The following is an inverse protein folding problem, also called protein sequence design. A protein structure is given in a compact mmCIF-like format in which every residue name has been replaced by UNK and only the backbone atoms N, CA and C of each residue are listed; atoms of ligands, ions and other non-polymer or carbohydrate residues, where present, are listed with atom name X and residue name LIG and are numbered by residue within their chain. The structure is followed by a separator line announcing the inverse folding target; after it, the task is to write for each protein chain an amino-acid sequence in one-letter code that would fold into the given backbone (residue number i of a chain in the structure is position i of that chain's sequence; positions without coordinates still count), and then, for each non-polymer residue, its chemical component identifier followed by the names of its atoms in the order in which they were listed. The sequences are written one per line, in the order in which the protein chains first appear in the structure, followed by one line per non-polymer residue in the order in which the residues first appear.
data_IF_875175514548
#
_entry.id   IF_875175514548
#
_cell.length_a   1.000
_cell.length_b   1.000
_cell.length_c   1.000
_cell.angle_alpha   90.00
_cell.angle_beta   90.00
_cell.angle_gamma   90.00
#
_symmetry.space_group_name_H-M   'P 1'
#
loop_
_entity.id
_entity.type
_entity.pdbx_description
1 polymer ?
#
# COMPACT_ATOMS: atom_id res chain seq x y z
N UNK A 1 19.47 -20.22 -27.19
CA UNK A 1 18.68 -19.34 -26.58
C UNK A 1 19.04 -18.34 -26.40
N UNK A 2 19.81 -17.00 -26.97
CA UNK A 2 20.28 -16.47 -26.62
C UNK A 2 19.95 -14.89 -26.00
N UNK A 3 20.72 -15.22 -24.86
CA UNK A 3 20.71 -13.72 -23.89
C UNK A 3 21.12 -12.63 -24.51
N UNK A 4 21.39 -11.91 -25.32
CA UNK A 4 21.74 -10.50 -25.23
C UNK A 4 21.83 -9.62 -24.25
N UNK A 5 23.01 -9.60 -23.88
CA UNK A 5 23.42 -8.62 -22.66
C UNK A 5 23.53 -6.78 -23.38
N UNK A 6 22.78 -6.61 -23.61
CA UNK A 6 23.05 -5.17 -24.42
C UNK A 6 24.37 -4.04 -23.30
N UNK A 7 25.23 -4.32 -23.85
CA UNK A 7 26.37 -3.67 -23.43
C UNK A 7 26.25 -1.97 -23.78
N UNK A 8 25.33 -1.33 -23.10
CA UNK A 8 25.62 0.66 -22.98
C UNK A 8 26.92 0.75 -23.10
N UNK A 9 27.33 0.95 -24.49
CA UNK A 9 28.54 1.41 -24.72
C UNK A 9 29.62 2.83 -24.31
N UNK A 10 30.14 2.68 -23.10
CA UNK A 10 30.89 3.68 -22.72
C UNK A 10 32.13 2.73 -23.48
N UNK A 11 32.65 4.01 -24.86
CA UNK A 11 33.68 3.11 -24.84
C UNK A 11 35.05 3.48 -24.37
N UNK A 12 35.17 1.94 -24.47
CA UNK A 12 36.90 1.98 -23.61
C UNK A 12 38.11 1.24 -24.64
N UNK A 13 38.48 2.95 -24.82
CA UNK A 13 39.72 3.33 -26.02
C UNK A 13 41.10 2.36 -25.24
N UNK A 14 41.47 1.22 -25.52
CA UNK A 14 42.78 1.06 -25.12
C UNK A 14 43.93 1.68 -26.21
N UNK A 15 44.45 2.40 -25.45
CA UNK A 15 45.60 3.09 -26.02
C UNK A 15 46.53 2.12 -25.13
N UNK A 16 47.41 1.50 -25.94
CA UNK A 16 48.45 0.57 -25.46
C UNK A 16 49.58 1.65 -25.87
N UNK A 17 50.23 2.05 -24.73
CA UNK A 17 51.25 2.82 -25.12
C UNK A 17 51.66 3.27 -23.11
N UNK A 18 52.90 2.81 -22.88
CA UNK A 18 53.70 2.23 -22.11
C UNK A 18 53.86 3.49 -20.70
N UNK A 19 53.63 3.94 -19.31
CA UNK A 19 53.79 4.63 -18.19
C UNK A 19 52.58 5.32 -17.99
N UNK A 20 52.38 5.10 -16.73
CA UNK A 20 51.33 5.85 -15.28
C UNK A 20 49.83 5.01 -16.32
N UNK A 21 48.99 4.51 -15.65
CA UNK A 21 47.31 4.18 -15.77
C UNK A 21 46.82 4.93 -14.58
N UNK A 22 46.81 6.29 -15.43
CA UNK A 22 46.10 7.10 -14.43
C UNK A 22 44.75 6.24 -15.35
N UNK A 23 44.08 5.77 -14.41
CA UNK A 23 42.51 5.60 -14.31
C UNK A 23 41.85 6.81 -14.65
N UNK A 24 41.90 7.55 -16.24
CA UNK A 24 40.64 8.59 -16.13
C UNK A 24 38.82 7.46 -15.89
N UNK A 25 38.58 7.63 -14.77
CA UNK A 25 37.05 6.98 -14.69
C UNK A 25 35.95 7.73 -15.39
N UNK A 26 35.70 8.04 -16.70
CA UNK A 26 35.07 8.37 -17.85
C UNK A 26 33.23 8.45 -16.56
N UNK A 27 33.84 9.08 -16.01
CA UNK A 27 32.37 9.35 -15.10
C UNK A 27 30.85 9.74 -15.97
N UNK A 28 30.63 8.46 -16.82
CA UNK A 28 29.63 8.26 -17.18
C UNK A 28 27.81 8.71 -16.55
N UNK A 29 27.27 9.38 -17.30
CA UNK A 29 26.21 9.74 -16.89
C UNK A 29 25.48 8.18 -16.12
N UNK A 30 25.01 7.63 -14.94
CA UNK A 30 24.78 6.82 -14.31
C UNK A 30 23.41 7.36 -12.93
N UNK A 31 22.40 6.46 -13.10
CA UNK A 31 21.50 6.45 -12.15
C UNK A 31 22.17 5.49 -10.87
N UNK A 32 22.06 6.43 -9.77
CA UNK A 32 22.61 5.82 -8.74
C UNK A 32 21.78 5.46 -7.59
N UNK A 33 20.48 6.17 -7.19
CA UNK A 33 19.66 5.60 -6.40
C UNK A 33 18.14 5.68 -7.48
N UNK A 34 17.51 5.24 -6.93
CA UNK A 34 15.84 5.71 -7.62
C UNK A 34 14.80 5.50 -6.23
N UNK A 35 14.33 6.24 -5.85
CA UNK A 35 13.43 6.08 -4.55
C UNK A 35 11.95 5.97 -4.92
N UNK A 36 11.31 5.02 -4.79
CA UNK A 36 10.01 4.58 -4.83
C UNK A 36 9.44 4.03 -4.19
N UNK A 37 8.92 4.00 -3.44
CA UNK A 37 8.18 3.66 -2.22
C UNK A 37 7.18 2.23 -2.76
N UNK A 38 7.37 1.23 -2.02
CA UNK A 38 7.02 0.09 -2.65
C UNK A 38 5.08 0.41 -2.33
N UNK A 39 4.71 1.15 -1.37
CA UNK A 39 3.26 1.05 -1.13
C UNK A 39 3.26 2.75 -0.89
N UNK A 40 1.91 3.61 -1.07
CA UNK A 40 1.43 4.66 -0.20
C UNK A 40 0.34 4.50 0.25
N UNK A 41 -0.51 4.70 1.59
CA UNK A 41 -1.47 4.88 1.81
C UNK A 41 -2.22 6.24 1.79
N UNK A 42 -3.48 6.05 0.85
CA UNK A 42 -3.77 7.64 1.16
C UNK A 42 -4.78 7.77 2.24
N UNK A 43 -4.21 8.93 3.16
CA UNK A 43 -5.33 9.74 4.15
C UNK A 43 -6.60 9.52 4.28
N UNK A 44 -6.70 8.95 4.71
CA UNK A 44 -8.68 9.41 4.88
C UNK A 44 -8.94 10.16 6.51
N UNK A 45 -10.31 10.72 6.44
CA UNK A 45 -9.74 11.57 7.84
C UNK A 45 -8.82 12.91 7.65
N UNK A 46 -8.88 13.32 9.75
CA UNK A 46 -8.06 14.24 9.53
C UNK A 46 -6.72 14.05 9.75
N UNK A 47 -6.10 13.29 9.49
CA UNK A 47 -4.68 12.69 9.59
C UNK A 47 -3.78 13.50 8.47
N UNK A 48 -2.77 14.38 8.50
CA UNK A 48 -2.51 14.48 7.17
C UNK A 48 -1.37 13.37 6.59
N UNK A 49 -1.82 13.60 5.20
CA UNK A 49 -1.09 12.82 4.34
C UNK A 49 0.33 12.68 4.37
N UNK A 50 1.06 12.09 4.24
CA UNK A 50 2.72 12.21 3.94
C UNK A 50 2.70 12.64 2.09
N UNK A 51 3.95 13.49 2.42
CA UNK A 51 4.18 13.40 1.11
C UNK A 51 4.81 12.79 0.24
N UNK A 52 4.02 12.29 -0.82
CA UNK A 52 4.81 11.64 -1.84
C UNK A 52 5.50 11.62 -2.40
N UNK A 53 6.69 11.44 -2.64
CA UNK A 53 8.19 12.01 -3.27
C UNK A 53 8.77 10.97 -3.95
N UNK A 54 8.85 10.87 -5.04
CA UNK A 54 10.01 10.13 -5.52
C UNK A 54 11.11 10.24 -6.08
N UNK A 55 12.02 10.20 -5.77
CA UNK A 55 13.61 10.53 -6.36
C UNK A 55 14.08 9.93 -7.17
N UNK A 56 14.68 10.57 -8.19
CA UNK A 56 16.12 9.68 -8.81
C UNK A 56 17.54 10.29 -9.03
N UNK A 57 18.71 10.06 -7.93
CA UNK A 57 19.95 10.75 -7.85
C UNK A 57 20.46 9.85 -9.01
N UNK A 58 21.51 10.70 -9.43
CA UNK A 58 22.31 10.23 -10.69
C UNK A 58 23.55 11.15 -10.77
N UNK A 59 24.72 10.42 -10.78
CA UNK A 59 25.98 11.14 -11.46
C UNK A 59 26.17 11.57 -12.91
N UNK A 60 26.47 12.40 -12.96
CA UNK A 60 26.26 13.51 -14.06
C UNK A 60 27.87 14.68 -14.55
N UNK A 61 28.54 13.93 -15.37
CA UNK A 61 29.69 15.09 -15.70
C UNK A 61 29.35 15.96 -16.34
N UNK A 62 29.53 17.32 -15.73
CA UNK A 62 29.18 18.44 -16.33
C UNK A 62 30.07 18.50 -17.89
N UNK A 63 30.78 18.72 -17.97
CA UNK A 63 31.53 18.75 -19.68
C UNK A 63 30.77 17.66 -20.83
N UNK A 64 29.55 16.60 -19.87
CA UNK A 64 29.09 15.52 -21.10
C UNK A 64 27.89 15.55 -20.97
N UNK A 65 26.79 17.14 -20.26
CA UNK A 65 26.26 17.14 -19.73
C UNK A 65 25.02 17.97 -21.09
N UNK A 66 25.42 17.61 -21.83
CA UNK A 66 25.42 18.76 -22.98
C UNK A 66 23.96 17.69 -23.53
N UNK A 67 22.42 18.43 -23.61
CA UNK A 67 21.41 17.95 -24.29
C UNK A 67 20.79 17.35 -22.69
N UNK A 68 20.81 17.38 -21.92
CA UNK A 68 20.62 17.37 -20.97
C UNK A 68 18.89 17.42 -20.18
N UNK A 69 18.06 16.14 -20.33
CA UNK A 69 16.70 16.14 -19.85
C UNK A 69 16.02 15.15 -19.15
N UNK A 70 15.51 15.24 -18.41
CA UNK A 70 15.16 14.30 -17.21
C UNK A 70 13.70 13.88 -17.20
N UNK A 71 13.08 12.88 -16.91
CA UNK A 71 11.62 12.32 -17.99
C UNK A 71 11.45 11.47 -16.39
N UNK A 72 10.11 11.74 -16.13
CA UNK A 72 9.31 10.22 -15.15
C UNK A 72 8.25 10.31 -16.51
N UNK A 73 8.02 8.58 -15.91
CA UNK A 73 7.13 8.19 -17.18
C UNK A 73 6.41 7.61 -15.61
N UNK A 74 5.07 7.02 -16.21
CA UNK A 74 3.69 5.88 -15.56
C UNK A 74 3.42 5.23 -16.27
N UNK A 75 3.52 4.19 -16.26
CA UNK A 75 3.38 2.86 -17.13
C UNK A 75 3.78 3.16 -18.85
N UNK A 76 4.95 3.44 -18.90
CA UNK A 76 5.97 3.72 -19.67
C UNK A 76 5.57 5.40 -20.85
N UNK A 77 4.03 6.08 -20.10
CA UNK A 77 3.55 7.29 -20.72
C UNK A 77 4.42 8.54 -19.87
N UNK A 78 4.99 9.34 -20.61
CA UNK A 78 5.61 10.71 -20.22
C UNK A 78 4.33 11.21 -19.39
N UNK A 79 5.06 11.69 -18.15
CA UNK A 79 3.95 12.50 -16.89
C UNK A 79 5.20 13.61 -16.48
N UNK A 80 6.46 13.56 -16.81
CA UNK A 80 6.99 14.87 -16.05
C UNK A 80 7.92 15.17 -17.12
N UNK A 81 8.41 15.88 -17.27
CA UNK A 81 9.88 16.66 -17.55
C UNK A 81 10.72 17.73 -17.50
N UNK A 82 12.51 17.70 -17.53
CA UNK A 82 12.84 18.64 -16.92
C UNK A 82 13.77 18.81 -17.73
N UNK A 83 14.37 20.19 -17.93
CA UNK A 83 15.44 20.53 -19.06
C UNK A 83 15.95 21.92 -18.02
N UNK A 84 17.53 21.69 -17.47
CA UNK A 84 17.63 22.49 -16.13
C UNK A 84 17.76 24.19 -17.38
N UNK A 85 17.42 25.19 -16.35
CA UNK A 85 17.02 26.57 -16.95
C UNK A 85 15.56 26.94 -17.51
N UNK A 86 14.90 25.69 -17.45
CA UNK A 86 13.46 25.75 -17.83
C UNK A 86 12.71 25.65 -16.49
N UNK A 87 11.74 25.78 -16.23
CA UNK A 87 10.45 25.06 -15.24
C UNK A 87 10.06 23.96 -15.78
N UNK A 88 9.62 22.73 -14.90
CA UNK A 88 9.47 21.47 -15.44
C UNK A 88 8.08 21.45 -15.85
N UNK A 89 7.56 20.41 -16.54
CA UNK A 89 6.17 20.41 -17.05
C UNK A 89 5.97 19.03 -16.91
N UNK A 90 4.67 18.74 -16.69
CA UNK A 90 3.57 18.00 -16.54
C UNK A 90 2.55 17.63 -17.04
N UNK A 91 2.56 16.11 -17.56
CA UNK A 91 1.82 15.91 -18.75
C UNK A 91 0.73 14.80 -18.50
N UNK A 92 -0.43 14.71 -19.45
CA UNK A 92 -1.32 13.12 -18.74
C UNK A 92 -2.44 13.76 -18.46
N UNK A 93 -3.13 12.79 -17.47
CA UNK A 93 -3.67 12.37 -15.79
C UNK A 93 -2.42 13.47 -14.99
N UNK A 94 -1.72 13.55 -15.25
CA UNK A 94 -0.87 14.15 -14.09
C UNK A 94 -0.82 15.54 -13.78
N UNK A 95 -1.27 15.92 -14.66
CA UNK A 95 -1.31 17.54 -14.80
C UNK A 95 -1.85 17.92 -13.41
N UNK A 96 -1.70 19.07 -12.90
CA UNK A 96 -2.23 19.31 -11.47
C UNK A 96 -2.24 18.44 -10.47
N UNK A 97 -1.52 17.43 -10.44
CA UNK A 97 -1.09 16.41 -9.21
C UNK A 97 0.40 15.81 -8.97
N UNK A 98 1.41 17.50 -9.96
CA UNK A 98 2.27 17.18 -9.87
C UNK A 98 3.06 18.73 -9.21
N UNK A 99 3.55 18.72 -7.78
CA UNK A 99 4.29 19.87 -7.38
C UNK A 99 5.38 20.17 -8.36
N UNK A 100 5.32 21.33 -9.08
CA UNK A 100 6.47 21.82 -10.50
C UNK A 100 7.30 22.78 -9.51
N UNK A 101 7.32 23.34 -8.75
CA UNK A 101 8.16 23.83 -7.82
C UNK A 101 9.23 23.60 -6.22
N UNK A 102 8.46 21.76 -6.42
CA UNK A 102 9.86 21.39 -5.87
C UNK A 102 10.46 21.13 -5.73
N UNK A 103 11.91 21.10 -5.65
CA UNK A 103 13.27 20.90 -5.35
C UNK A 103 14.24 20.41 -4.08
N UNK A 104 15.09 19.88 -4.54
CA UNK A 104 15.49 18.48 -3.98
C UNK A 104 17.28 19.47 -4.09
N UNK A 105 17.70 20.15 -4.38
CA UNK A 105 18.58 21.03 -4.44
C UNK A 105 19.00 21.84 -5.76
N UNK A 106 20.17 23.04 -5.30
CA UNK A 106 20.35 24.09 -5.77
C UNK A 106 21.04 24.26 -7.31
N UNK A 107 21.80 22.81 -6.87
CA UNK A 107 22.69 22.27 -8.40
C UNK A 107 21.56 22.15 -9.31
N UNK A 108 22.34 22.82 -10.78
CA UNK A 108 21.39 23.35 -11.95
C UNK A 108 21.02 21.84 -12.26
N UNK A 109 21.78 20.99 -12.29
CA UNK A 109 21.85 19.55 -12.90
C UNK A 109 21.04 18.55 -11.86
N UNK A 110 21.01 18.72 -10.78
CA UNK A 110 19.55 17.79 -9.41
C UNK A 110 18.09 18.83 -8.88
N UNK A 111 18.18 20.06 -9.89
CA UNK A 111 17.49 21.11 -8.87
C UNK A 111 15.59 19.93 -9.04
N UNK A 112 15.65 19.52 -9.96
CA UNK A 112 14.20 19.36 -10.02
C UNK A 112 14.13 17.59 -10.60
N UNK A 113 14.94 16.61 -9.90
CA UNK A 113 15.04 15.67 -10.24
C UNK A 113 14.12 14.51 -9.37
N UNK A 114 13.39 15.31 -8.15
CA UNK A 114 12.44 14.49 -7.45
C UNK A 114 11.11 14.50 -8.62
N UNK A 115 10.41 14.24 -8.47
CA UNK A 115 8.74 14.05 -8.76
C UNK A 115 8.23 14.11 -7.22
N UNK A 116 7.22 14.94 -6.77
CA UNK A 116 6.53 15.23 -5.79
C UNK A 116 4.93 15.47 -6.38
N UNK A 117 4.11 14.01 -5.93
CA UNK A 117 2.57 13.61 -6.59
C UNK A 117 2.00 14.17 -4.90
N UNK A 118 0.67 15.25 -5.60
CA UNK A 118 -0.09 15.82 -5.01
C UNK A 118 -1.32 15.10 -5.10
N UNK A 119 -2.28 15.05 -4.47
CA UNK A 119 -3.23 14.18 -3.87
C UNK A 119 -3.48 12.96 -5.06
N UNK A 120 -2.69 11.98 -4.89
CA UNK A 120 -2.48 10.84 -5.26
C UNK A 120 -3.58 10.49 -5.42
N UNK A 121 -4.29 9.37 -6.55
CA UNK A 121 -5.50 8.74 -6.63
C UNK A 121 -5.11 6.81 -7.24
N UNK A 122 -5.97 6.00 -6.82
CA UNK A 122 -5.52 4.32 -6.94
C UNK A 122 -5.06 4.47 -7.96
N UNK A 123 -5.25 4.85 -9.44
CA UNK A 123 -4.76 4.60 -10.99
C UNK A 123 -3.51 5.73 -10.92
N UNK A 124 -2.59 5.95 -9.97
CA UNK A 124 -1.52 6.35 -10.02
C UNK A 124 -0.72 5.21 -9.54
N UNK A 125 -1.03 3.86 -9.09
CA UNK A 125 -0.67 2.72 -8.89
C UNK A 125 0.58 2.49 -10.30
N UNK A 126 1.18 1.72 -10.08
CA UNK A 126 1.72 1.44 -11.60
C UNK A 126 3.65 1.65 -11.40
N UNK A 127 3.89 1.27 -13.01
CA UNK A 127 5.40 1.16 -12.94
C UNK A 127 5.95 2.94 -12.98
N UNK A 128 6.45 3.45 -12.31
CA UNK A 128 7.55 4.57 -12.47
C UNK A 128 8.86 4.09 -13.47
N UNK A 129 9.07 5.45 -14.12
CA UNK A 129 10.52 4.85 -14.68
C UNK A 129 11.07 6.44 -14.27
N UNK A 130 12.34 6.30 -13.79
CA UNK A 130 12.94 7.77 -14.51
C UNK A 130 13.90 7.61 -15.79
N UNK A 131 14.19 8.13 -16.38
CA UNK A 131 14.85 8.61 -17.59
C UNK A 131 15.86 9.79 -17.39
N UNK A 132 17.52 9.37 -17.68
CA UNK A 132 18.16 10.76 -17.09
C UNK A 132 19.29 10.83 -18.96
N UNK A 133 18.59 11.43 -19.78
CA UNK A 133 19.61 11.63 -21.06
C UNK A 133 20.54 13.02 -21.31
N UNK A 134 21.40 12.61 -22.32
CA UNK A 134 22.33 13.69 -22.92
C UNK A 134 22.56 13.31 -23.96
N UNK A 135 23.08 14.00 -24.87
CA UNK A 135 23.53 13.76 -26.67
C UNK A 135 24.15 12.13 -25.92
N UNK A 136 25.30 11.82 -25.35
CA UNK A 136 25.77 10.60 -25.59
C UNK A 136 25.49 9.66 -24.60
N UNK A 137 24.61 10.03 -23.72
CA UNK A 137 24.09 8.78 -22.65
C UNK A 137 22.76 8.86 -22.65
N UNK A 138 22.19 7.57 -22.12
CA UNK A 138 21.07 7.93 -21.71
C UNK A 138 20.85 6.53 -20.96
N UNK A 139 20.00 6.76 -19.58
CA UNK A 139 20.20 6.19 -17.95
C UNK A 139 18.70 6.10 -17.87
N UNK A 140 18.00 4.53 -17.62
CA UNK A 140 16.68 4.43 -16.98
C UNK A 140 16.75 3.24 -16.40
N UNK A 141 15.70 3.95 -15.32
CA UNK A 141 15.96 2.88 -13.88
C UNK A 141 14.07 3.02 -13.62
N UNK A 142 13.14 1.85 -12.86
CA UNK A 142 12.26 1.35 -12.82
C UNK A 142 11.70 0.99 -11.68
N UNK A 143 11.03 1.08 -10.45
CA UNK A 143 10.53 1.06 -9.29
C UNK A 143 8.55 0.58 -9.81
N UNK A 144 8.11 -0.22 -8.80
CA UNK A 144 6.26 -0.66 -8.84
C UNK A 144 6.29 0.53 -7.46
N UNK A 145 5.01 1.27 -7.70
CA UNK A 145 4.55 2.09 -6.50
C UNK A 145 2.98 1.46 -6.61
N UNK A 146 2.69 0.78 -5.74
CA UNK A 146 1.18 0.19 -5.06
C UNK A 146 -0.07 1.78 -4.08
N UNK A 147 -0.65 2.20 -4.81
CA UNK A 147 -1.57 3.31 -3.97
C UNK A 147 -1.80 1.98 -3.11
N UNK A 148 -2.72 2.69 -2.47
CA UNK A 148 -3.44 1.79 -1.20
C UNK A 148 -4.48 2.83 -0.85
N UNK A 149 -6.21 2.86 -1.41
CA UNK A 149 -7.35 3.55 -0.59
C UNK A 149 -7.45 2.63 0.58
N UNK A 150 -7.30 2.93 1.82
CA UNK A 150 -7.98 1.81 2.97
C UNK A 150 -9.14 1.33 3.07
N UNK A 151 -10.11 0.61 3.60
CA UNK A 151 -11.08 0.70 3.83
C UNK A 151 -11.97 1.79 4.54
N UNK A 152 -13.37 2.15 3.88
CA UNK A 152 -14.58 2.90 4.59
C UNK A 152 -14.48 1.58 6.06
N UNK A 153 -15.15 0.60 6.24
CA UNK A 153 -15.18 0.01 6.69
C UNK A 153 -14.78 -1.57 6.94
N UNK A 154 -14.12 -2.24 8.15
CA UNK A 154 -13.83 -3.12 8.43
C UNK A 154 -14.64 -4.14 9.59
N UNK A 155 -15.33 -4.51 9.44
CA UNK A 155 -16.40 -5.53 10.56
C UNK A 155 -16.43 -6.83 10.44
N UNK A 156 -16.07 -7.36 12.09
CA UNK A 156 -16.16 -8.74 12.46
C UNK A 156 -17.23 -8.59 12.91
N UNK A 157 -18.24 -9.70 12.41
CA UNK A 157 -19.61 -9.62 13.37
C UNK A 157 -20.28 -11.36 13.50
N UNK A 158 -20.93 -11.50 14.10
CA UNK A 158 -22.32 -13.13 13.91
C UNK A 158 -23.29 -13.22 14.80
N UNK A 159 -24.04 -13.49 13.90
CA UNK A 159 -25.92 -13.79 13.75
C UNK A 159 -26.30 -15.09 13.55
N UNK A 160 -27.29 -15.44 14.49
CA UNK A 160 -27.98 -16.79 14.06
C UNK A 160 -28.82 -16.69 13.53
N UNK A 161 -28.81 -17.85 12.72
CA UNK A 161 -29.46 -17.73 11.25
C UNK A 161 -31.14 -18.74 12.14
N UNK A 162 -32.43 -18.67 11.54
CA UNK A 162 -33.33 -19.04 11.76
C UNK A 162 -33.57 -20.67 11.99
N UNK A 163 -32.45 -21.61 11.07
CA UNK A 163 -32.43 -22.69 11.92
C UNK A 163 -31.31 -23.14 12.56
N UNK A 164 -31.01 -22.09 13.37
CA UNK A 164 -30.31 -22.68 14.80
C UNK A 164 -28.66 -22.34 14.57
N UNK A 165 -27.98 -22.34 13.51
CA UNK A 165 -26.70 -22.13 13.14
C UNK A 165 -26.53 -20.67 13.62
N UNK A 166 -24.83 -20.44 13.90
CA UNK A 166 -24.64 -19.30 14.09
C UNK A 166 -23.29 -18.91 12.68
N UNK A 167 -23.39 -18.21 12.03
CA UNK A 167 -22.66 -17.58 10.70
C UNK A 167 -22.18 -16.43 11.56
N UNK A 168 -20.53 -16.09 11.25
CA UNK A 168 -19.50 -15.77 11.35
C UNK A 168 -19.08 -15.05 10.21
N UNK A 169 -19.45 -13.74 10.13
CA UNK A 169 -19.17 -12.86 9.57
C UNK A 169 -18.12 -12.00 9.00
N UNK A 170 -16.72 -11.83 8.15
CA UNK A 170 -16.35 -10.53 8.24
C UNK A 170 -16.23 -9.91 6.98
N UNK A 171 -16.12 -8.21 7.13
CA UNK A 171 -16.60 -7.33 5.73
C UNK A 171 -15.35 -6.55 5.94
N UNK A 172 -15.51 -6.17 4.25
CA UNK A 172 -14.61 -5.20 4.75
C UNK A 172 -15.25 -4.28 2.84
N UNK A 173 -15.29 -2.88 3.35
CA UNK A 173 -16.20 -2.37 2.13
C UNK A 173 -15.07 -1.17 1.67
N UNK A 174 -14.95 -0.23 0.15
CA UNK A 174 -14.60 0.56 -0.54
C UNK A 174 -12.78 0.59 -0.38
N UNK A 175 -12.67 -0.54 -0.37
CA UNK A 175 -11.10 -0.89 -0.29
C UNK A 175 -9.92 -0.92 -1.76
N UNK A 176 -9.17 -0.11 -2.50
CA UNK A 176 -8.33 -0.66 -2.95
C UNK A 176 -6.88 -0.67 -2.73
N UNK A 177 -6.31 -1.51 -3.61
CA UNK A 177 -6.65 -2.32 -4.62
C UNK A 177 -7.44 -3.57 -3.77
N UNK A 178 -7.57 -4.67 -4.19
CA UNK A 178 -8.79 -6.14 -3.99
C UNK A 178 -7.59 -6.88 -2.79
N UNK A 179 -8.51 -6.55 -1.51
CA UNK A 179 -7.67 -7.33 -0.01
C UNK A 179 -7.95 -8.86 -0.41
N UNK A 180 -7.36 -9.64 0.63
CA UNK A 180 -7.67 -10.64 1.31
C UNK A 180 -8.20 -10.64 2.05
N UNK A 181 -8.75 -11.58 2.87
CA UNK A 181 -9.50 -11.68 4.21
C UNK A 181 -9.48 -12.91 4.63
N UNK A 182 -8.46 -13.39 5.55
CA UNK A 182 -8.41 -14.78 6.26
C UNK A 182 -9.68 -14.59 7.79
N UNK A 183 -10.25 -15.65 8.05
CA UNK A 183 -11.03 -15.84 9.34
C UNK A 183 -10.38 -17.25 10.07
N UNK A 184 -10.36 -16.76 11.29
CA UNK A 184 -9.32 -17.78 12.27
C UNK A 184 -10.54 -17.82 13.30
N UNK A 185 -10.45 -19.45 13.44
CA UNK A 185 -11.51 -20.16 14.77
C UNK A 185 -10.73 -20.47 15.72
N UNK A 186 -10.17 -19.98 16.55
CA UNK A 186 -9.50 -20.45 17.98
C UNK A 186 -7.99 -21.01 17.39
N UNK A 187 -7.46 -20.18 16.70
CA UNK A 187 -6.22 -19.77 16.19
C UNK A 187 -6.03 -20.63 14.79
N UNK A 188 -6.82 -21.34 14.64
CA UNK A 188 -6.62 -22.18 13.11
C UNK A 188 -7.60 -21.49 11.95
N UNK A 189 -7.00 -21.26 10.83
CA UNK A 189 -7.57 -20.47 9.51
C UNK A 189 -9.19 -21.42 8.93
N UNK A 190 -10.03 -21.09 8.27
CA UNK A 190 -11.29 -21.66 7.99
C UNK A 190 -10.86 -21.54 6.53
N UNK A 191 -11.46 -22.76 5.85
CA UNK A 191 -11.72 -22.56 4.30
C UNK A 191 -13.19 -22.09 4.01
N UNK A 192 -13.38 -20.93 4.07
CA UNK A 192 -14.43 -20.07 3.37
C UNK A 192 -14.93 -19.70 2.07
N UNK A 193 -16.50 -19.26 2.07
CA UNK A 193 -16.54 -18.74 1.01
C UNK A 193 -16.56 -16.79 0.56
N UNK A 194 -15.98 -16.76 0.09
CA UNK A 194 -15.54 -14.88 -0.55
C UNK A 194 -16.48 -14.89 -1.45
N UNK A 195 -17.51 -14.06 -0.94
CA UNK A 195 -18.12 -13.04 -1.92
C UNK A 195 -17.08 -11.43 -2.26
N UNK A 196 -17.08 -10.98 -3.20
CA UNK A 196 -16.35 -10.00 -3.69
C UNK A 196 -17.53 -9.34 -4.56
N UNK A 197 -17.44 -8.07 -4.64
CA UNK A 197 -18.35 -6.84 -5.32
C UNK A 197 -17.01 -6.22 -5.31
N UNK A 198 -16.71 -5.82 -7.33
CA UNK A 198 -16.07 -5.13 -8.08
C UNK A 198 -16.77 -3.62 -8.22
N UNK A 199 -16.28 -2.30 -7.79
CA UNK A 199 -17.02 -1.27 -7.96
C UNK A 199 -16.45 -0.47 -9.33
N UNK A 200 -17.44 0.35 -10.09
CA UNK A 200 -16.42 1.21 -11.20
C UNK A 200 -15.29 1.61 -11.17
N UNK A 201 -14.90 2.03 -9.68
CA UNK A 201 -13.72 2.74 -9.57
C UNK A 201 -12.17 1.85 -8.99
N UNK A 202 -12.39 0.51 -9.09
CA UNK A 202 -11.31 -0.47 -8.94
C UNK A 202 -11.30 -0.26 -7.46
N UNK A 203 -12.05 0.21 -6.74
CA UNK A 203 -12.92 -0.09 -4.87
C UNK A 203 -13.38 -1.82 -4.92
N UNK A 204 -13.36 -1.99 -3.89
CA UNK A 204 -13.95 -3.68 -3.80
C UNK A 204 -14.37 -3.66 -2.47
N UNK A 205 -15.74 -4.20 -2.18
CA UNK A 205 -16.05 -4.83 -1.03
C UNK A 205 -16.14 -6.81 -1.01
N UNK A 206 -15.65 -6.93 0.36
CA UNK A 206 -14.97 -8.16 0.30
C UNK A 206 -16.13 -8.74 1.39
N UNK A 207 -16.83 -9.76 1.66
CA UNK A 207 -17.40 -10.68 2.52
C UNK A 207 -16.82 -12.19 2.69
N UNK A 208 -16.44 -12.37 4.01
CA UNK A 208 -15.83 -13.73 4.15
C UNK A 208 -16.87 -14.01 4.99
N UNK A 209 -17.58 -15.35 4.87
CA UNK A 209 -18.86 -16.10 6.00
C UNK A 209 -18.41 -17.28 6.02
N UNK A 210 -18.45 -17.66 7.73
CA UNK A 210 -18.35 -19.18 8.06
C UNK A 210 -19.22 -19.61 9.07
N UNK A 211 -19.87 -21.17 8.91
CA UNK A 211 -20.73 -21.64 9.83
C UNK A 211 -20.02 -21.80 10.83
N UNK A 212 -20.35 -21.56 12.00
CA UNK A 212 -19.94 -22.09 13.24
C UNK A 212 -19.94 -23.84 13.47
N UNK A 213 -19.20 -25.01 13.64
CA UNK A 213 -19.69 -26.32 13.89
C UNK A 213 -19.73 -26.38 15.02
N UNK A 214 -19.71 -25.74 16.24
CA UNK A 214 -19.78 -25.91 17.75
C UNK A 214 -20.15 -24.73 18.37
N UNK A 215 -21.06 -23.83 18.30
CA UNK A 215 -21.55 -22.68 19.10
C UNK A 215 -22.19 -23.15 20.76
N UNK A 216 -21.91 -24.20 20.88
CA UNK A 216 -21.70 -24.13 22.50
C UNK A 216 -20.85 -23.93 23.17
N UNK A 217 -19.65 -23.51 23.24
CA UNK A 217 -18.46 -23.31 23.47
C UNK A 217 -17.94 -22.41 23.83
N UNK A 218 -17.42 -21.35 24.30
CA UNK A 218 -16.48 -19.82 23.95
C UNK A 218 -15.28 -20.25 23.24
N UNK A 219 -15.66 -19.18 21.78
CA UNK A 219 -14.79 -19.66 20.60
C UNK A 219 -13.72 -18.17 20.73
N UNK A 220 -12.88 -17.96 20.28
CA UNK A 220 -11.90 -16.41 20.09
C UNK A 220 -12.12 -16.61 18.48
N UNK A 221 -12.24 -15.89 17.86
CA UNK A 221 -12.66 -15.37 16.80
C UNK A 221 -11.67 -13.67 16.14
N UNK A 222 -10.82 -14.15 14.68
CA UNK A 222 -10.91 -12.97 14.62
C UNK A 222 -10.10 -12.85 12.71
N UNK A 223 -10.17 -11.96 12.37
CA UNK A 223 -10.43 -11.57 10.75
C UNK A 223 -9.08 -11.00 10.30
N UNK A 224 -8.47 -11.11 9.64
CA UNK A 224 -7.35 -10.60 9.18
C UNK A 224 -7.63 -9.95 8.02
N UNK A 225 -7.65 -8.85 7.74
CA UNK A 225 -7.32 -8.08 6.40
C UNK A 225 -5.94 -7.97 6.12
N UNK A 226 -5.43 -8.11 4.48
CA UNK A 226 -3.92 -7.95 3.76
C UNK A 226 -4.44 -7.45 2.44
N UNK A 227 -3.28 -6.60 2.28
CA UNK A 227 -2.75 -6.44 0.35
C UNK A 227 -1.84 -6.85 0.05
N UNK A 228 -1.84 -7.82 -0.87
CA UNK A 228 -0.71 -9.02 -1.34
C UNK A 228 0.27 -8.09 -1.62
N UNK A 229 1.16 -8.17 -1.65
CA UNK A 229 2.49 -7.93 -2.15
C UNK A 229 2.58 -6.21 -1.04
N UNK A 230 2.23 -5.94 0.01
CA UNK A 230 2.19 -5.01 0.53
C UNK A 230 2.43 -5.08 2.33
N UNK A 231 2.79 -3.92 2.92
CA UNK A 231 2.62 -4.49 4.57
C UNK A 231 1.31 -3.60 5.16
N UNK A 232 0.35 -3.51 4.33
CA UNK A 232 -0.70 -3.13 4.79
C UNK A 232 -1.52 -4.03 5.60
N UNK A 233 -1.84 -4.61 6.55
CA UNK A 233 -2.44 -5.50 7.54
C UNK A 233 -3.12 -4.95 8.55
N UNK A 234 -4.93 -5.33 8.71
CA UNK A 234 -5.50 -5.02 9.70
C UNK A 234 -6.29 -6.31 10.71
N UNK A 235 -6.67 -6.42 11.53
CA UNK A 235 -7.15 -6.94 12.49
C UNK A 235 -8.02 -6.89 13.54
N UNK A 236 -9.32 -7.74 13.28
CA UNK A 236 -10.61 -7.62 14.18
C UNK A 236 -11.04 -8.80 15.20
N UNK A 237 -11.11 -8.45 16.27
CA UNK A 237 -11.18 -9.84 17.19
C UNK A 237 -12.80 -9.70 17.84
N UNK A 238 -12.93 -11.10 18.10
CA UNK A 238 -14.32 -10.97 18.40
C UNK A 238 -14.37 -12.12 19.65
N UNK A 239 -14.98 -12.31 20.86
CA UNK A 239 -14.73 -13.05 21.19
C UNK A 239 -16.56 -14.00 21.20
N UNK A 240 -16.56 -15.09 21.01
CA UNK A 240 -18.15 -15.59 20.55
C UNK A 240 -18.30 -16.43 22.22
N UNK A 241 -19.63 -16.55 22.40
CA UNK A 241 -19.62 -16.61 23.65
C UNK A 241 -20.90 -17.81 23.43
N UNK A 242 -20.44 -19.39 23.90
CA UNK A 242 -21.59 -20.07 23.37
C UNK A 242 -22.89 -20.25 24.52
N UNK A 243 -23.31 -20.93 24.01
CA UNK A 243 -24.61 -21.27 25.01
C UNK A 243 -24.60 -21.75 26.18
N UNK A 244 -23.48 -22.58 27.12
CA UNK A 244 -23.43 -22.83 28.17
C UNK A 244 -23.23 -21.73 28.84
N UNK A 245 -22.47 -20.68 28.46
CA UNK A 245 -21.90 -19.28 28.92
C UNK A 245 -23.11 -19.04 29.16
N UNK A 246 -24.08 -18.48 28.24
CA UNK A 246 -25.58 -17.22 28.00
C UNK A 246 -26.38 -18.19 29.26
N UNK A 247 -26.62 -19.61 29.37
CA UNK A 247 -27.10 -19.87 30.08
C UNK A 247 -27.20 -19.50 31.75
N UNK A 248 -25.32 -19.74 31.88
CA UNK A 248 -24.87 -19.62 33.29
C UNK A 248 -24.96 -18.41 33.63
N UNK A 249 -25.09 -16.77 32.47
CA UNK A 249 -25.46 -15.40 33.03
C UNK A 249 -26.93 -15.24 33.65
N UNK A 250 -27.80 -16.06 32.58
CA UNK A 250 -29.31 -16.21 33.02
C UNK A 250 -29.62 -16.83 34.29
N UNK A 251 -29.00 -17.76 34.45
CA UNK A 251 -29.17 -18.78 35.70
C UNK A 251 -28.60 -17.35 36.77
N UNK A 252 -27.42 -16.95 36.72
CA UNK A 252 -27.13 -15.86 37.82
C UNK A 252 -27.94 -14.89 37.95
N UNK A 253 -28.32 -14.25 37.09
CA UNK A 253 -29.40 -12.93 36.81
C UNK A 253 -30.40 -13.29 37.90
N UNK A 254 -31.12 -14.73 37.34
CA UNK A 254 -32.12 -15.14 38.52
C UNK A 254 -31.88 -15.22 39.69
N UNK A 255 -30.87 -16.04 40.54
CA UNK A 255 -30.66 -15.89 41.51
C UNK A 255 -30.22 -14.86 42.29
N UNK A 256 -29.63 -13.33 41.83
CA UNK A 256 -29.88 -11.95 41.97
C UNK A 256 -31.28 -11.82 42.17
N UNK A 257 -32.02 -11.88 41.06
CA UNK A 257 -33.34 -11.14 41.49
C UNK A 257 -34.46 -12.15 42.50
N UNK A 258 -33.98 -13.26 42.44
CA UNK A 258 -34.96 -14.01 44.06
C UNK A 258 -34.01 -13.39 44.88
N UNK A 259 -32.51 -13.27 45.39
CA UNK A 259 -32.22 -12.72 46.83
C UNK A 259 -32.64 -11.35 46.75
N UNK A 260 -32.35 -10.65 45.52
CA UNK A 260 -32.81 -9.09 45.96
C UNK A 260 -34.91 -8.94 46.88
N UNK A 261 -35.51 -9.77 45.84
CA UNK A 261 -36.74 -9.79 46.33
C UNK A 261 -37.08 -10.52 47.63
N UNK A 262 -36.13 -11.63 48.43
CA UNK A 262 -36.32 -12.09 49.65
C UNK A 262 -35.70 -11.08 50.88
N UNK A 263 -35.01 -10.30 50.02
CA UNK A 263 -34.37 -9.10 51.16
C UNK A 263 -35.22 -8.21 51.07
N UNK A 264 -36.38 -7.82 50.26
CA UNK A 264 -37.49 -6.84 50.42
C UNK A 264 -38.52 -7.21 50.57
N UNK A 265 -38.68 -8.63 50.61
CA UNK A 265 -39.89 -9.00 51.92
C UNK A 265 -39.56 -9.51 53.11
N UNK A 266 -38.48 -9.32 53.42
CA UNK A 266 -37.91 -9.22 54.84
C UNK A 266 -37.82 -7.95 55.29
N UNK A 267 -37.81 -6.64 54.64
CA UNK A 267 -38.21 -5.86 55.27
C UNK A 267 -39.40 -5.61 55.46
N UNK A 268 -40.46 -5.76 54.74
CA UNK A 268 -41.72 -5.20 54.94
C UNK A 268 -42.52 -6.28 56.03
N UNK A 269 -41.86 -7.06 56.88
CA UNK A 269 -42.19 -7.55 58.05
C UNK A 269 -41.80 -7.00 59.71
N UNK A 270 -41.29 -5.76 59.15
CA UNK A 270 -41.10 -4.98 60.67
C UNK A 270 -41.98 -3.79 60.97
#
# INVERSE_FOLDING_TARGET
MDTQRRWSGCGLLFKIGFILLLAEVSQCLRITNLDVPQSYIIARGEEPAEDLVLDCEYELDVATAKGFVLKWKHNDLQIYQWIPSKKPVAFTSFKGHVDLEYSVSDDRFQKYRALKLINPMANFTGNYSCAVQTYDANEVRSAHLQIIVPEVEFNLTYHRESNGSTVVQCAVSDISPKPELALFIDESETKEVVLTEDHVQGAYDVVLQHVLTDDSKDTAIHCQLSIPGTNYTKKREKMFHGAAFRANISALQALLYALAAAVLSSTIRY
#
